data_IF_443737970571
#
_entry.id   IF_443737970571
#
_cell.length_a   1.000
_cell.length_b   1.000
_cell.length_c   1.000
_cell.angle_alpha   90.00
_cell.angle_beta   90.00
_cell.angle_gamma   90.00
#
_symmetry.space_group_name_H-M   'P 1'
#
loop_
_entity.id
_entity.type
_entity.pdbx_description
1 polymer ?
#
# COMPACT_ATOMS: atom_id res chain seq x y z
N UNK A 1 -61.94 -31.05 7.05
CA UNK A 1 -61.95 -29.51 8.68
C UNK A 1 -60.46 -30.01 9.08
N UNK A 2 -60.38 -28.89 10.30
CA UNK A 2 -59.41 -28.81 10.99
C UNK A 2 -57.73 -27.76 10.45
N UNK A 3 -57.92 -26.58 10.53
CA UNK A 3 -56.52 -25.49 10.15
C UNK A 3 -56.53 -25.61 12.12
N UNK A 4 -55.32 -25.91 12.46
CA UNK A 4 -54.02 -24.66 12.71
C UNK A 4 -52.56 -24.92 12.80
N UNK A 5 -51.33 -24.10 13.18
CA UNK A 5 -51.84 -22.60 13.34
C UNK A 5 -50.36 -22.43 12.72
N UNK A 6 -49.76 -20.91 12.71
CA UNK A 6 -48.70 -20.65 12.47
C UNK A 6 -48.06 -20.19 13.99
N UNK A 7 -47.17 -20.53 14.47
CA UNK A 7 -45.62 -19.16 14.38
C UNK A 7 -44.36 -19.95 15.05
N UNK A 8 -43.32 -19.15 15.15
CA UNK A 8 -41.97 -19.30 14.20
C UNK A 8 -40.93 -19.97 15.36
N UNK A 9 -39.84 -19.21 15.04
CA UNK A 9 -38.33 -19.36 15.48
C UNK A 9 -37.02 -20.65 15.40
N UNK A 10 -36.93 -20.53 14.59
CA UNK A 10 -34.91 -20.52 15.16
C UNK A 10 -34.11 -19.93 13.85
N UNK A 11 -34.08 -18.91 14.36
CA UNK A 11 -32.49 -18.33 13.23
C UNK A 11 -31.59 -18.88 13.41
N UNK A 12 -30.86 -19.67 12.30
CA UNK A 12 -29.84 -20.01 12.40
C UNK A 12 -28.99 -18.82 12.27
N UNK A 13 -28.50 -18.58 13.71
CA UNK A 13 -27.16 -17.34 13.39
C UNK A 13 -26.26 -18.42 13.01
N UNK A 14 -26.20 -17.75 11.54
CA UNK A 14 -24.70 -18.30 11.05
C UNK A 14 -23.58 -17.69 12.00
N UNK A 15 -22.51 -18.56 12.91
CA UNK A 15 -21.24 -17.81 13.33
C UNK A 15 -20.31 -17.33 12.17
N UNK A 16 -20.44 -16.15 11.59
CA UNK A 16 -19.75 -15.67 11.25
C UNK A 16 -17.87 -15.54 11.97
N UNK A 17 -17.36 -16.66 11.22
CA UNK A 17 -15.68 -16.37 11.66
C UNK A 17 -15.52 -15.08 11.65
N UNK A 18 -15.04 -14.26 12.51
CA UNK A 18 -14.62 -12.60 12.96
C UNK A 18 -13.32 -13.34 12.87
N UNK A 19 -12.47 -13.03 11.34
CA UNK A 19 -10.92 -12.84 11.26
C UNK A 19 -10.77 -11.57 12.02
N UNK A 20 -10.21 -11.77 13.30
CA UNK A 20 -9.93 -10.51 14.11
C UNK A 20 -8.04 -10.43 13.01
N UNK A 21 -8.32 -9.76 12.14
CA UNK A 21 -7.65 -8.88 11.50
C UNK A 21 -6.72 -7.65 12.87
N UNK A 22 -5.65 -8.17 13.55
CA UNK A 22 -5.06 -7.38 14.28
C UNK A 22 -4.25 -6.35 13.23
N UNK A 23 -4.93 -5.55 13.11
CA UNK A 23 -4.15 -4.29 11.85
C UNK A 23 -2.74 -3.85 12.78
N UNK A 24 -1.77 -3.83 12.05
CA UNK A 24 -0.27 -3.20 12.38
C UNK A 24 -0.92 -2.05 12.53
N UNK A 25 -0.86 -1.05 13.66
CA UNK A 25 -1.59 0.52 14.50
C UNK A 25 -0.27 1.31 13.40
N UNK A 26 1.06 0.89 12.13
CA UNK A 26 1.63 1.48 11.87
C UNK A 26 1.06 1.37 10.44
N UNK A 27 0.25 0.83 10.13
CA UNK A 27 -0.77 0.86 8.12
C UNK A 27 -1.29 1.97 8.69
N UNK A 28 -0.84 3.21 9.42
CA UNK A 28 -1.96 4.40 9.26
C UNK A 28 -1.57 5.22 7.72
N UNK A 29 -2.45 5.20 7.12
CA UNK A 29 -2.79 6.37 5.98
C UNK A 29 -3.00 7.57 6.55
N UNK A 30 -1.96 8.10 7.15
CA UNK A 30 -1.69 9.26 7.89
C UNK A 30 -1.66 10.22 6.70
N UNK A 31 -3.17 10.78 6.27
CA UNK A 31 -3.41 11.38 6.04
C UNK A 31 -3.32 12.70 7.07
N UNK A 32 -1.99 13.46 7.09
CA UNK A 32 -2.03 14.92 8.26
C UNK A 32 -2.64 15.59 7.21
N UNK A 33 -3.10 16.55 8.09
CA UNK A 33 -3.89 17.86 7.64
C UNK A 33 -3.56 18.42 8.51
N UNK A 34 -2.68 19.81 8.15
CA UNK A 34 -1.62 20.65 9.07
C UNK A 34 -3.01 21.90 9.16
N UNK A 35 -3.14 22.06 10.44
CA UNK A 35 -4.03 23.24 10.65
C UNK A 35 -3.78 24.42 10.09
N UNK A 36 -3.70 24.97 8.77
CA UNK A 36 -3.16 26.10 8.65
C UNK A 36 -4.25 26.95 7.60
N UNK A 37 -4.91 27.86 7.98
CA UNK A 37 -6.16 29.01 7.53
C UNK A 37 -6.23 28.14 5.72
N UNK A 38 -7.50 28.20 5.58
CA UNK A 38 -7.92 27.16 4.35
C UNK A 38 -7.16 27.96 2.97
N UNK A 39 -5.97 27.24 2.41
CA UNK A 39 -5.25 27.75 1.65
C UNK A 39 -6.76 27.34 0.28
N UNK A 40 -7.22 27.91 0.44
CA UNK A 40 -8.46 27.95 -0.80
C UNK A 40 -8.29 27.89 -2.17
N UNK A 41 -6.57 26.66 -2.47
CA UNK A 41 -6.58 26.46 -3.76
C UNK A 41 -5.76 25.38 -3.59
N UNK A 42 -6.24 24.33 -3.11
CA UNK A 42 -5.88 22.54 -3.65
C UNK A 42 -5.68 22.36 -4.88
N UNK A 43 -6.10 23.70 -5.79
CA UNK A 43 -6.43 23.48 -7.54
C UNK A 43 -5.44 22.73 -7.91
N UNK A 44 -3.96 22.31 -7.43
CA UNK A 44 -2.74 21.36 -7.85
C UNK A 44 -3.03 20.07 -7.74
N UNK A 45 -3.65 19.64 -6.86
CA UNK A 45 -3.59 17.94 -6.87
C UNK A 45 -4.71 17.29 -8.18
N UNK A 46 -4.18 16.63 -8.94
CA UNK A 46 -4.53 15.68 -9.76
C UNK A 46 -4.76 14.37 -9.06
N UNK A 47 -5.95 13.32 -9.60
CA UNK A 47 -6.14 12.46 -9.34
C UNK A 47 -6.02 11.23 -10.58
N UNK A 48 -5.65 10.13 -10.58
CA UNK A 48 -5.54 8.88 -11.84
C UNK A 48 -5.49 7.73 -11.19
N UNK A 49 -6.37 7.26 -12.10
CA UNK A 49 -7.15 5.60 -11.80
C UNK A 49 -6.11 4.80 -12.82
N UNK A 50 -5.30 4.41 -11.75
CA UNK A 50 -4.01 2.92 -12.01
C UNK A 50 -4.81 2.10 -12.59
N UNK A 51 -5.46 1.60 -12.13
CA UNK A 51 -6.60 0.73 -12.76
C UNK A 51 -6.62 0.58 -14.32
N UNK A 52 -7.32 1.76 -14.82
CA UNK A 52 -7.64 1.97 -16.10
C UNK A 52 -6.50 2.24 -17.04
N UNK A 53 -5.83 2.53 -16.94
CA UNK A 53 -3.98 2.47 -17.27
C UNK A 53 -3.45 1.52 -17.20
N UNK A 54 -3.70 0.90 -16.12
CA UNK A 54 -3.00 -0.36 -16.61
C UNK A 54 -3.89 -1.59 -17.38
N UNK A 55 -5.08 -1.38 -17.70
CA UNK A 55 -6.07 -2.14 -18.56
C UNK A 55 -5.89 -1.71 -19.86
N UNK A 56 -4.85 -0.53 -20.18
CA UNK A 56 -4.75 -0.35 -21.32
C UNK A 56 -4.12 -1.80 -22.32
N UNK A 57 -4.83 -1.49 -23.97
CA UNK A 57 -4.45 -3.00 -24.65
C UNK A 57 -3.06 -3.20 -24.88
N UNK A 58 -2.55 -2.22 -24.82
CA UNK A 58 -0.89 -2.18 -24.91
C UNK A 58 -0.48 -2.99 -23.99
N UNK A 59 -0.66 -2.90 -22.05
CA UNK A 59 -0.24 -3.21 -21.47
C UNK A 59 -0.47 -3.97 -21.36
N UNK A 60 -2.28 -4.91 -21.31
CA UNK A 60 -2.83 -6.46 -21.71
C UNK A 60 -2.13 -7.32 -22.31
N UNK A 61 -1.73 -6.69 -23.73
CA UNK A 61 -0.81 -7.31 -24.65
C UNK A 61 0.87 -7.71 -24.37
N UNK A 62 1.11 -6.22 -24.03
CA UNK A 62 2.85 -7.25 -23.02
C UNK A 62 2.72 -7.24 -21.96
N UNK A 63 1.72 -7.67 -21.33
CA UNK A 63 1.35 -8.81 -20.28
C UNK A 63 1.35 -10.12 -20.75
N UNK A 64 0.57 -10.11 -21.70
CA UNK A 64 0.19 -11.48 -22.69
C UNK A 64 1.57 -11.95 -23.14
N UNK A 65 2.29 -11.29 -23.87
CA UNK A 65 3.92 -11.71 -24.10
C UNK A 65 4.45 -12.20 -23.54
N UNK A 66 4.86 -11.36 -22.17
CA UNK A 66 5.56 -12.09 -20.86
C UNK A 66 5.11 -13.31 -20.42
N UNK A 67 3.75 -13.51 -20.40
CA UNK A 67 3.36 -14.54 -20.02
C UNK A 67 3.47 -15.65 -20.84
N UNK A 68 3.26 -15.49 -22.44
CA UNK A 68 3.44 -16.22 -23.19
C UNK A 68 5.48 -16.99 -23.43
N UNK A 69 5.89 -15.42 -22.80
CA UNK A 69 7.49 -15.82 -22.78
C UNK A 69 7.83 -17.00 -22.05
N UNK A 70 6.74 -16.52 -20.77
CA UNK A 70 7.58 -17.34 -19.59
C UNK A 70 7.17 -18.76 -19.56
N UNK A 71 5.25 -19.25 -20.21
CA UNK A 71 5.21 -20.62 -20.47
C UNK A 71 6.55 -21.10 -21.32
N UNK A 72 6.75 -20.55 -22.21
CA UNK A 72 8.01 -21.15 -23.40
C UNK A 72 9.37 -21.43 -22.54
N UNK A 73 9.76 -20.63 -21.89
CA UNK A 73 10.81 -20.27 -20.53
C UNK A 73 10.62 -21.76 -19.88
N UNK A 74 9.49 -21.92 -18.95
CA UNK A 74 9.80 -22.83 -18.50
C UNK A 74 9.94 -24.44 -18.94
N UNK A 75 9.13 -24.23 -20.13
CA UNK A 75 9.61 -25.62 -20.74
C UNK A 75 11.10 -25.85 -21.26
N UNK A 76 11.76 -24.78 -21.42
CA UNK A 76 13.15 -24.87 -21.30
C UNK A 76 13.78 -25.09 -20.18
N UNK A 77 13.32 -24.62 -19.09
CA UNK A 77 13.82 -24.66 -18.08
C UNK A 77 13.96 -25.90 -17.45
N UNK A 78 13.05 -26.79 -17.65
CA UNK A 78 12.26 -28.09 -17.21
C UNK A 78 13.26 -28.79 -17.98
N UNK A 79 13.63 -28.79 -19.45
CA UNK A 79 14.74 -29.41 -20.04
C UNK A 79 16.19 -29.27 -19.93
N UNK A 80 16.48 -27.88 -19.41
CA UNK A 80 18.05 -28.43 -19.12
C UNK A 80 17.94 -28.66 -17.93
N UNK A 81 17.08 -28.14 -16.64
CA UNK A 81 17.29 -29.12 -15.55
C UNK A 81 17.41 -30.44 -15.34
N UNK A 82 16.73 -30.94 -16.40
CA UNK A 82 16.68 -32.47 -16.38
C UNK A 82 18.07 -32.88 -17.49
N UNK A 83 18.89 -32.09 -17.67
CA UNK A 83 19.85 -32.49 -18.58
C UNK A 83 21.31 -31.69 -17.40
N UNK A 84 20.85 -31.06 -16.66
CA UNK A 84 22.04 -30.71 -15.88
C UNK A 84 22.66 -31.50 -14.23
N UNK A 85 23.55 -31.89 -14.20
CA UNK A 85 24.31 -33.27 -13.79
C UNK A 85 24.83 -32.38 -12.36
N UNK A 86 25.39 -31.03 -11.64
CA UNK A 86 26.09 -30.57 -11.04
C UNK A 86 24.96 -29.81 -10.43
N UNK A 87 25.48 -29.29 -9.43
CA UNK A 87 25.22 -28.20 -8.63
C UNK A 87 25.30 -26.56 -9.21
N UNK A 88 26.40 -26.82 -9.84
CA UNK A 88 26.87 -25.30 -10.31
C UNK A 88 25.89 -25.86 -11.12
N UNK A 89 25.71 -26.32 -12.29
CA UNK A 89 24.57 -26.39 -13.47
C UNK A 89 23.12 -25.92 -13.20
N UNK A 90 22.70 -26.11 -12.18
CA UNK A 90 21.27 -26.32 -11.84
C UNK A 90 21.33 -24.26 -11.21
N UNK A 91 22.40 -24.20 -10.80
CA UNK A 91 22.67 -22.36 -10.17
C UNK A 91 22.48 -21.43 -11.42
N UNK A 92 23.69 -21.69 -12.16
CA UNK A 92 23.88 -20.91 -14.05
C UNK A 92 22.46 -21.13 -14.39
N UNK A 93 21.76 -22.23 -14.51
CA UNK A 93 20.19 -22.63 -15.16
C UNK A 93 19.18 -21.49 -14.18
N UNK A 94 18.98 -21.45 -13.17
CA UNK A 94 18.15 -20.72 -12.52
C UNK A 94 18.31 -19.46 -12.67
N UNK A 95 19.45 -18.84 -12.93
CA UNK A 95 20.33 -17.31 -12.61
C UNK A 95 20.15 -16.66 -14.24
N UNK A 96 20.15 -17.58 -15.50
CA UNK A 96 20.05 -17.52 -16.62
C UNK A 96 18.63 -17.27 -16.99
N UNK A 97 17.82 -18.05 -16.19
CA UNK A 97 16.47 -17.72 -17.28
C UNK A 97 15.57 -16.30 -15.69
N UNK A 98 16.07 -16.66 -14.96
CA UNK A 98 15.61 -15.39 -14.04
C UNK A 98 15.93 -13.95 -15.00
N UNK A 99 17.25 -14.13 -15.16
CA UNK A 99 17.63 -13.03 -16.09
C UNK A 99 16.84 -12.68 -17.22
N UNK A 100 16.80 -13.90 -18.01
CA UNK A 100 15.75 -13.79 -19.44
C UNK A 100 14.69 -13.01 -19.33
N UNK A 101 14.06 -13.82 -17.93
CA UNK A 101 12.47 -13.33 -17.58
C UNK A 101 12.84 -11.94 -17.32
N UNK A 102 13.59 -11.21 -16.34
CA UNK A 102 13.70 -10.07 -16.31
C UNK A 102 13.88 -9.22 -17.11
N UNK A 103 14.91 -9.58 -18.25
CA UNK A 103 14.93 -8.43 -19.52
C UNK A 103 13.56 -8.59 -20.54
N UNK A 104 13.11 -9.64 -20.81
CA UNK A 104 11.89 -9.77 -21.31
C UNK A 104 10.81 -8.76 -20.77
N UNK A 105 10.42 -8.76 -19.29
CA UNK A 105 9.69 -8.13 -18.59
C UNK A 105 9.97 -6.55 -19.00
N UNK A 106 11.23 -5.92 -18.67
CA UNK A 106 11.85 -4.65 -18.86
C UNK A 106 11.88 -4.37 -20.29
N UNK A 107 12.22 -5.16 -21.35
CA UNK A 107 11.65 -4.82 -22.93
C UNK A 107 10.75 -4.17 -23.51
N UNK A 108 9.67 -5.23 -22.79
CA UNK A 108 8.44 -5.38 -23.03
C UNK A 108 7.31 -3.89 -22.30
N UNK A 109 7.32 -3.66 -20.77
CA UNK A 109 6.77 -3.24 -20.21
C UNK A 109 7.94 -1.50 -19.58
N UNK A 110 8.92 -1.78 -19.88
CA UNK A 110 10.08 -0.23 -19.33
C UNK A 110 9.52 0.92 -20.08
N UNK A 111 9.24 0.52 -21.83
CA UNK A 111 8.94 1.70 -22.45
C UNK A 111 7.44 2.78 -22.13
N UNK A 112 6.46 1.09 -21.99
CA UNK A 112 5.20 1.50 -21.34
C UNK A 112 4.86 2.46 -19.81
N UNK A 113 5.81 1.85 -19.12
CA UNK A 113 5.81 2.69 -18.05
C UNK A 113 6.54 4.19 -17.97
N UNK A 114 7.74 4.18 -18.88
CA UNK A 114 8.10 5.42 -19.13
C UNK A 114 7.57 6.36 -20.52
N UNK A 115 6.45 5.75 -20.42
CA UNK A 115 5.84 6.78 -21.90
C UNK A 115 4.30 7.31 -21.01
N UNK A 116 4.27 6.16 -19.99
CA UNK A 116 2.75 6.51 -19.06
C UNK A 116 3.86 7.87 -17.71
N UNK A 117 4.94 7.36 -17.60
CA UNK A 117 5.37 8.67 -16.26
C UNK A 117 5.63 9.87 -17.31
N UNK A 118 5.92 9.87 -18.25
CA UNK A 118 5.69 11.13 -19.73
C UNK A 118 4.27 11.94 -19.96
N UNK A 119 3.33 10.94 -19.98
CA UNK A 119 2.35 11.28 -19.96
C UNK A 119 1.68 12.38 -18.85
N UNK A 120 1.79 11.14 -17.58
CA UNK A 120 1.33 12.19 -16.34
C UNK A 120 1.91 13.14 -16.38
N UNK A 121 3.28 13.21 -16.35
CA UNK A 121 4.10 14.39 -16.04
C UNK A 121 3.44 15.65 -17.19
N UNK A 122 3.33 15.28 -18.86
CA UNK A 122 2.90 16.30 -19.22
C UNK A 122 1.68 16.70 -19.10
N UNK A 123 0.60 16.20 -18.27
CA UNK A 123 -0.57 16.45 -18.47
C UNK A 123 -0.30 17.21 -17.04
N UNK A 124 0.40 16.78 -16.10
CA UNK A 124 0.61 17.33 -14.92
C UNK A 124 0.84 18.96 -15.19
N UNK A 125 2.49 19.28 -15.87
CA UNK A 125 2.54 20.20 -16.69
C UNK A 125 1.30 21.14 -17.27
N UNK A 126 0.76 21.00 -18.06
CA UNK A 126 -0.25 21.07 -18.69
C UNK A 126 -1.39 21.50 -17.98
N UNK A 127 -1.82 21.07 -16.52
CA UNK A 127 -3.11 21.73 -15.84
C UNK A 127 -2.57 21.94 -14.65
N UNK A 128 -1.15 22.84 -14.20
CA UNK A 128 -0.48 23.29 -13.25
C UNK A 128 -0.56 22.75 -12.13
N UNK A 129 -0.63 21.17 -11.93
CA UNK A 129 -0.94 20.06 -10.75
C UNK A 129 0.76 19.77 -10.55
N UNK A 130 0.90 20.12 -9.18
CA UNK A 130 2.03 19.62 -8.42
C UNK A 130 2.11 17.92 -8.14
N UNK A 131 1.11 17.29 -7.61
CA UNK A 131 1.01 15.57 -7.36
C UNK A 131 -0.06 15.22 -7.86
N UNK A 132 -0.06 14.44 -8.08
CA UNK A 132 -1.19 13.45 -8.29
C UNK A 132 -1.08 11.75 -7.93
N UNK A 133 -1.99 11.67 -7.33
CA UNK A 133 -2.55 10.37 -6.23
C UNK A 133 -3.47 9.65 -7.03
N UNK A 134 -3.47 8.11 -6.86
CA UNK A 134 -4.35 7.39 -7.06
C UNK A 134 -5.77 7.86 -6.61
N UNK A 135 -6.77 7.61 -7.73
CA UNK A 135 -7.85 7.85 -7.21
C UNK A 135 -8.81 7.09 -6.34
N UNK A 136 -7.95 5.81 -6.05
CA UNK A 136 -9.31 4.93 -4.88
C UNK A 136 -8.83 5.67 -3.75
N UNK A 137 -8.05 6.54 -3.73
CA UNK A 137 -7.56 6.94 -2.09
C UNK A 137 -8.64 8.73 -1.78
N UNK A 138 -9.30 8.97 -2.91
CA UNK A 138 -9.50 10.42 -2.99
C UNK A 138 -11.29 10.46 -3.08
N UNK A 139 -11.68 10.91 -1.85
CA UNK A 139 -13.08 10.57 -1.45
C UNK A 139 -13.60 11.62 -2.27
N UNK A 140 -13.24 13.41 -2.14
CA UNK A 140 -13.55 13.88 -2.40
C UNK A 140 -12.42 15.33 -3.00
N UNK A 141 -12.23 16.05 -4.50
CA UNK A 141 -11.24 17.12 -4.83
C UNK A 141 -10.51 16.03 -5.55
N UNK A 142 -9.26 16.86 -5.99
CA UNK A 142 -8.50 16.62 -7.17
C UNK A 142 -8.94 16.61 -8.55
N UNK A 143 -7.96 16.62 -9.28
CA UNK A 143 -8.70 16.78 -10.82
C UNK A 143 -8.59 15.52 -11.26
N UNK A 144 -9.30 14.87 -11.55
CA UNK A 144 -9.07 13.94 -12.58
C UNK A 144 -8.49 14.00 -14.03
N UNK A 145 -7.24 13.31 -13.59
CA UNK A 145 -6.27 13.42 -15.27
C UNK A 145 -6.13 12.34 -16.17
N UNK A 146 -7.04 11.00 -15.59
CA UNK A 146 -7.63 9.78 -16.28
C UNK A 146 -7.24 9.75 -17.64
N UNK A 147 -8.70 10.62 -17.79
CA UNK A 147 -8.94 10.70 -19.62
C UNK A 147 -7.59 10.89 -20.52
N UNK A 148 -7.45 12.15 -19.82
CA UNK A 148 -6.02 13.02 -20.60
C UNK A 148 -4.43 12.14 -20.76
N UNK A 149 -4.32 11.67 -19.39
CA UNK A 149 -3.67 10.68 -19.46
C UNK A 149 -3.64 9.49 -20.70
N UNK A 150 -5.05 8.82 -20.50
CA UNK A 150 -5.17 7.94 -21.61
C UNK A 150 -4.81 7.96 -23.14
N UNK A 151 -5.24 9.50 -23.23
CA UNK A 151 -5.26 9.80 -24.63
C UNK A 151 -4.21 10.42 -25.13
N UNK A 152 -2.98 11.18 -24.22
CA UNK A 152 -1.75 11.17 -24.36
C UNK A 152 -1.07 9.68 -24.90
N UNK A 153 -1.39 9.10 -23.71
CA UNK A 153 -0.83 7.94 -24.09
C UNK A 153 -1.36 7.04 -25.75
N UNK A 154 -2.27 7.13 -25.59
CA UNK A 154 -2.97 6.29 -26.78
C UNK A 154 -2.42 7.18 -28.07
N UNK A 155 -1.90 8.46 -28.05
CA UNK A 155 -1.71 9.35 -29.26
C UNK A 155 -0.45 8.80 -30.31
N UNK A 156 -0.51 9.40 -31.07
CA UNK A 156 0.68 8.69 -32.40
C UNK A 156 1.98 9.42 -32.05
N UNK A 157 3.32 8.84 -31.54
CA UNK A 157 4.43 9.66 -31.63
C UNK A 157 5.14 9.63 -30.58
N UNK A 158 6.06 10.55 -30.26
CA UNK A 158 6.85 10.76 -29.11
C UNK A 158 5.64 11.46 -27.95
N UNK A 159 5.62 11.46 -26.65
CA UNK A 159 4.86 12.43 -26.02
C UNK A 159 5.62 13.65 -25.26
N UNK A 160 5.64 14.88 -25.87
CA UNK A 160 6.40 15.87 -25.54
C UNK A 160 6.63 15.87 -24.05
N UNK A 161 8.28 16.10 -23.79
CA UNK A 161 7.99 15.79 -22.07
C UNK A 161 8.19 17.45 -21.73
N UNK A 162 7.45 17.47 -20.14
CA UNK A 162 7.28 18.79 -20.01
C UNK A 162 8.30 19.71 -19.87
N UNK A 163 7.91 20.90 -20.31
CA UNK A 163 8.55 21.97 -20.51
C UNK A 163 9.07 22.88 -19.33
N UNK A 164 8.49 22.41 -18.29
CA UNK A 164 8.57 22.97 -16.84
C UNK A 164 8.25 22.34 -15.76
N UNK A 165 8.98 22.03 -14.83
CA UNK A 165 9.31 21.47 -13.46
C UNK A 165 7.86 22.17 -12.58
N UNK A 166 6.86 21.43 -12.27
CA UNK A 166 5.85 22.19 -11.37
C UNK A 166 6.27 22.47 -10.51
N UNK A 167 6.04 23.98 -9.77
CA UNK A 167 6.81 24.48 -8.58
C UNK A 167 6.71 23.47 -7.49
N UNK A 168 7.58 23.26 -5.96
CA UNK A 168 7.61 22.69 -5.33
C UNK A 168 6.13 22.64 -4.90
N UNK A 169 5.97 21.49 -4.56
CA UNK A 169 4.42 20.96 -4.42
C UNK A 169 4.95 21.07 -2.96
N UNK A 170 2.96 21.49 -2.08
CA UNK A 170 2.41 22.10 -0.83
C UNK A 170 2.42 20.93 -0.08
N UNK A 171 2.09 19.47 -1.07
CA UNK A 171 2.28 17.96 -0.91
C UNK A 171 3.45 17.54 -0.77
N UNK A 172 3.67 16.73 0.24
CA UNK A 172 5.11 16.14 1.10
C UNK A 172 4.60 14.44 0.98
N UNK A 173 5.09 13.66 1.17
CA UNK A 173 4.98 12.05 0.98
C UNK A 173 5.98 11.63 2.02
N UNK A 174 5.26 10.75 2.40
CA UNK A 174 6.67 9.28 3.50
C UNK A 174 6.32 8.13 3.05
N UNK A 175 7.49 7.35 2.94
CA UNK A 175 7.24 6.40 2.88
C UNK A 175 6.82 5.42 4.05
N UNK A 176 6.13 5.18 4.53
CA UNK A 176 5.61 4.29 5.30
C UNK A 176 6.20 2.85 5.98
N UNK A 177 7.17 2.32 4.97
CA UNK A 177 7.92 0.87 4.98
C UNK A 177 8.90 1.80 5.71
N UNK A 178 9.41 2.76 5.44
CA UNK A 178 10.68 3.57 6.06
C UNK A 178 10.79 3.88 7.21
N UNK A 179 9.60 4.24 7.58
CA UNK A 179 9.30 4.83 8.77
C UNK A 179 8.64 3.55 10.07
N UNK A 180 8.52 2.56 9.47
CA UNK A 180 7.95 1.55 10.57
C UNK A 180 9.39 0.58 10.77
N UNK A 181 10.49 0.92 9.60
CA UNK A 181 11.85 0.15 9.40
C UNK A 181 12.67 1.06 10.51
N UNK A 182 12.05 2.38 10.91
CA UNK A 182 13.01 3.06 12.13
C UNK A 182 13.27 1.97 13.41
N UNK A 183 14.30 2.22 13.96
CA UNK A 183 15.13 0.43 14.81
C UNK A 183 13.94 0.88 16.21
N UNK A 184 13.74 2.22 16.64
CA UNK A 184 12.65 2.57 17.74
C UNK A 184 11.22 1.75 17.66
N UNK A 185 10.73 2.27 16.52
CA UNK A 185 9.28 1.79 15.79
C UNK A 185 9.27 0.21 15.69
N UNK A 186 10.27 -0.14 14.86
CA UNK A 186 10.57 -1.57 14.94
C UNK A 186 10.90 -2.55 15.46
N UNK A 187 11.60 -2.62 16.88
CA UNK A 187 11.43 -2.78 17.80
C UNK A 187 10.25 -2.84 18.79
N UNK A 188 9.11 -1.48 18.87
CA UNK A 188 8.14 -1.29 19.76
C UNK A 188 7.09 -2.36 18.84
N UNK A 189 7.20 -2.50 17.92
CA UNK A 189 6.13 -3.57 17.00
C UNK A 189 6.59 -5.01 17.19
N UNK A 190 7.67 -5.12 17.34
CA UNK A 190 8.12 -6.70 17.36
C UNK A 190 8.22 -7.53 18.54
N UNK A 191 8.17 -6.16 19.82
CA UNK A 191 8.11 -6.45 21.08
C UNK A 191 6.37 -6.73 21.39
N UNK A 192 5.77 -6.01 21.00
CA UNK A 192 3.94 -6.01 21.01
C UNK A 192 3.82 -7.37 20.15
N UNK A 193 3.88 -7.16 18.70
CA UNK A 193 4.16 -8.84 18.65
C UNK A 193 4.27 -10.16 18.96
N UNK A 194 5.31 -10.34 19.74
CA UNK A 194 6.09 -11.40 20.68
C UNK A 194 4.59 -11.12 22.16
N UNK A 195 4.38 -10.00 22.69
CA UNK A 195 3.68 -10.09 23.72
C UNK A 195 2.33 -10.18 23.17
N UNK A 196 1.60 -10.32 22.19
CA UNK A 196 0.24 -10.66 21.48
C UNK A 196 0.01 -11.62 21.42
N UNK A 197 1.05 -12.41 20.87
CA UNK A 197 1.15 -14.20 20.25
C UNK A 197 1.47 -14.59 21.73
N UNK A 198 2.05 -13.82 22.93
CA UNK A 198 2.26 -15.05 24.18
C UNK A 198 0.53 -14.91 24.91
N UNK A 199 0.25 -13.99 24.97
CA UNK A 199 -1.41 -13.69 25.24
C UNK A 199 -2.41 -14.59 24.49
N UNK A 200 -2.33 -14.63 23.31
CA UNK A 200 -3.03 -15.57 22.26
C UNK A 200 -2.78 -17.16 22.87
N UNK A 201 -1.53 -17.67 23.38
CA UNK A 201 -1.43 -18.72 23.94
C UNK A 201 -2.27 -18.98 25.57
N UNK A 202 -1.76 -18.05 26.05
CA UNK A 202 -2.50 -17.28 27.61
C UNK A 202 -3.84 -17.58 27.05
N UNK A 203 -4.43 -17.08 26.72
CA UNK A 203 -5.77 -17.31 26.01
C UNK A 203 -6.48 -18.36 25.81
N UNK A 204 -6.04 -18.94 24.86
CA UNK A 204 -6.12 -20.32 24.53
C UNK A 204 -5.84 -21.18 25.20
N UNK A 205 -4.95 -20.94 26.37
CA UNK A 205 -5.27 -22.45 27.76
C UNK A 205 -6.13 -21.76 28.32
N UNK A 206 -6.55 -20.56 28.89
CA UNK A 206 -7.37 -20.45 29.53
C UNK A 206 -8.76 -20.26 28.92
N UNK A 207 -9.22 -20.80 28.28
CA UNK A 207 -10.39 -20.88 26.97
C UNK A 207 -10.58 -22.90 27.23
N UNK A 208 -9.56 -23.37 26.94
CA UNK A 208 -9.49 -24.70 27.09
C UNK A 208 -10.19 -25.18 28.68
N UNK A 209 -9.59 -24.55 29.54
CA UNK A 209 -10.26 -24.60 30.94
C UNK A 209 -11.41 -23.97 31.37
N UNK A 210 -12.07 -22.87 30.14
CA UNK A 210 -13.42 -22.35 30.70
C UNK A 210 -14.59 -23.70 30.45
N UNK A 211 -15.09 -24.01 31.71
CA UNK A 211 -16.48 -24.64 31.55
C UNK A 211 -17.59 -24.07 30.89
N UNK A 212 -17.97 -22.80 31.92
CA UNK A 212 -18.71 -21.60 31.42
C UNK A 212 -18.88 -20.58 30.48
N UNK A 213 -19.99 -20.19 29.15
CA UNK A 213 -19.92 -19.15 28.70
C UNK A 213 -19.58 -17.88 29.44
N UNK A 214 -19.61 -17.92 30.59
CA UNK A 214 -19.27 -16.55 31.66
C UNK A 214 -17.76 -16.51 31.48
N UNK A 215 -16.89 -17.57 31.80
CA UNK A 215 -15.64 -17.01 31.94
C UNK A 215 -14.86 -17.49 30.86
N UNK A 216 -15.28 -17.98 29.98
CA UNK A 216 -14.84 -17.62 27.94
C UNK A 216 -14.88 -16.40 27.90
N UNK A 217 -16.04 -15.55 28.26
CA UNK A 217 -16.54 -14.51 27.98
C UNK A 217 -15.31 -13.44 28.27
N UNK A 218 -14.93 -14.02 29.85
CA UNK A 218 -14.26 -12.95 30.78
C UNK A 218 -12.78 -13.20 30.07
N UNK A 219 -12.29 -14.69 29.80
CA UNK A 219 -10.73 -14.75 29.25
C UNK A 219 -10.72 -13.78 27.81
N UNK A 220 -11.73 -13.67 27.28
CA UNK A 220 -11.66 -12.65 26.10
C UNK A 220 -11.79 -11.17 26.26
N UNK A 221 -12.37 -10.61 27.16
CA UNK A 221 -12.26 -9.34 27.65
C UNK A 221 -10.48 -9.11 28.25
N UNK A 222 -10.21 -9.90 29.30
CA UNK A 222 -9.20 -9.96 29.73
C UNK A 222 -7.83 -9.74 28.62
N UNK A 223 -8.25 -10.83 27.29
CA UNK A 223 -7.35 -10.63 26.23
C UNK A 223 -7.20 -9.49 25.36
N UNK A 224 -8.38 -8.95 25.25
CA UNK A 224 -8.63 -7.96 24.79
C UNK A 224 -8.12 -6.58 25.53
N UNK A 225 -8.86 -6.21 27.03
CA UNK A 225 -7.59 -5.39 27.42
C UNK A 225 -6.66 -5.34 27.99
N UNK A 226 -5.87 -6.18 27.72
CA UNK A 226 -4.28 -7.03 28.36
C UNK A 226 -3.81 -6.19 26.74
N UNK A 227 -3.94 -6.57 25.48
CA UNK A 227 -3.62 -6.23 24.12
C UNK A 227 -3.75 -4.72 23.73
N UNK A 228 -5.21 -4.21 24.29
CA UNK A 228 -5.22 -2.94 24.56
C UNK A 228 -4.31 -1.92 25.09
N UNK A 229 -4.17 -2.39 26.13
CA UNK A 229 -3.52 -1.40 27.49
C UNK A 229 -1.89 -1.15 26.97
N UNK A 230 -1.52 -2.31 26.49
CA UNK A 230 -0.14 -2.86 26.07
C UNK A 230 0.15 -1.95 24.83
N UNK A 231 -0.94 -2.10 23.60
CA UNK A 231 -0.86 -1.11 22.35
C UNK A 231 -0.96 0.56 22.75
N UNK A 232 -1.47 0.53 23.90
CA UNK A 232 -1.59 1.88 24.12
C UNK A 232 -0.70 2.60 25.09
N UNK A 233 -0.06 1.90 25.80
CA UNK A 233 1.34 1.86 26.34
C UNK A 233 2.36 2.37 25.75
N UNK A 234 2.28 1.15 24.62
CA UNK A 234 3.60 1.58 23.49
C UNK A 234 3.58 2.08 22.78
N UNK A 235 2.65 1.55 21.46
CA UNK A 235 2.71 1.98 20.80
C UNK A 235 2.05 3.70 20.01
N UNK A 236 0.97 3.66 20.80
CA UNK A 236 0.69 4.80 20.85
C UNK A 236 1.16 6.30 21.09
N UNK A 237 2.27 6.55 22.17
CA UNK A 237 3.05 7.11 21.90
C UNK A 237 4.04 7.98 20.74
N UNK A 238 4.72 6.57 20.13
CA UNK A 238 5.48 6.18 19.42
C UNK A 238 4.66 6.74 17.74
N UNK A 239 3.75 6.35 18.15
CA UNK A 239 2.79 7.14 16.84
C UNK A 239 2.13 8.44 16.87
N UNK A 240 2.13 8.75 18.10
CA UNK A 240 2.17 10.73 18.27
C UNK A 240 3.33 11.15 18.25
N UNK A 241 4.23 10.49 18.35
CA UNK A 241 5.88 11.00 18.24
C UNK A 241 5.58 11.28 16.77
N UNK A 242 5.38 10.19 16.07
CA UNK A 242 5.37 10.34 14.22
C UNK A 242 5.01 10.93 13.80
N UNK A 243 3.48 11.31 14.50
CA UNK A 243 2.38 12.26 13.73
C UNK A 243 3.03 13.77 13.83
N UNK A 244 4.19 13.75 15.07
CA UNK A 244 4.13 15.02 15.72
C UNK A 244 5.40 15.69 14.59
N UNK A 245 6.44 14.30 14.34
CA UNK A 245 7.59 14.66 13.74
C UNK A 245 7.19 15.00 12.32
N UNK A 246 6.05 13.96 11.70
CA UNK A 246 5.58 14.54 10.52
C UNK A 246 4.95 16.11 10.53
N UNK A 247 3.97 16.52 11.20
CA UNK A 247 3.66 17.60 11.62
C UNK A 247 4.68 19.06 11.80
N UNK A 248 5.36 18.89 12.11
CA UNK A 248 7.06 19.62 12.58
C UNK A 248 7.53 19.94 11.13
N UNK A 249 8.14 18.83 10.63
CA UNK A 249 8.31 19.13 9.36
C UNK A 249 7.82 19.46 8.08
N UNK A 250 6.82 19.28 8.01
CA UNK A 250 6.06 19.44 7.14
C UNK A 250 5.52 21.17 7.10
N UNK A 251 5.15 21.82 8.41
CA UNK A 251 5.04 23.26 8.97
C UNK A 251 6.71 23.92 8.70
N UNK A 252 7.54 23.51 8.82
CA UNK A 252 8.86 23.66 8.25
C UNK A 252 9.22 24.08 7.19
N UNK A 253 8.56 22.79 6.17
CA UNK A 253 8.57 22.89 4.78
C UNK A 253 7.69 23.74 4.17
N UNK A 254 6.58 24.43 4.84
CA UNK A 254 5.53 24.81 4.54
C UNK A 254 4.84 23.77 3.36
N UNK A 255 4.54 22.61 3.57
CA UNK A 255 3.44 21.43 3.74
C UNK A 255 2.11 21.58 4.02
N UNK A 256 0.83 21.94 2.94
CA UNK A 256 -0.63 21.81 3.79
C UNK A 256 -0.86 20.11 3.61
N UNK A 257 -0.01 19.21 3.20
CA UNK A 257 -0.89 17.83 3.34
C UNK A 257 0.14 17.01 3.08
N UNK A 258 0.59 16.09 4.48
CA UNK A 258 1.41 14.56 3.74
C UNK A 258 0.37 13.29 3.23
N UNK A 259 1.08 12.73 2.62
CA UNK A 259 0.27 11.25 2.12
C UNK A 259 1.55 10.15 2.09
N UNK A 260 0.89 9.08 2.27
CA UNK A 260 1.59 7.85 2.40
C UNK A 260 1.95 7.24 0.80
N UNK A 261 3.13 7.49 0.31
CA UNK A 261 4.31 7.06 -0.56
C UNK A 261 3.43 6.40 -1.67
N UNK A 262 2.61 5.02 -1.10
CA UNK A 262 1.92 4.03 -1.66
C UNK A 262 0.90 4.45 -2.38
N UNK A 263 0.18 5.80 -1.98
CA UNK A 263 -0.73 6.20 -2.73
C UNK A 263 -0.36 7.68 -3.92
N UNK A 264 0.84 7.97 -3.40
CA UNK A 264 1.47 8.81 -4.44
C UNK A 264 1.93 8.60 -5.79
N UNK A 265 1.52 8.94 -6.77
CA UNK A 265 1.84 8.46 -8.21
C UNK A 265 2.62 9.85 -9.12
N UNK A 266 3.17 10.81 -8.64
CA UNK A 266 3.93 12.02 -9.51
C UNK A 266 4.10 12.98 -8.17
N UNK A 267 4.86 13.47 -8.68
CA UNK A 267 4.95 15.01 -7.89
C UNK A 267 5.58 14.93 -6.24
N UNK A 268 5.38 15.89 -5.34
CA UNK A 268 5.34 15.82 -4.34
C UNK A 268 6.89 15.76 -3.70
N UNK A 269 6.64 16.18 -2.43
CA UNK A 269 8.15 16.46 -1.89
C UNK A 269 8.56 15.26 -0.59
N UNK A 270 9.44 14.60 -0.82
CA UNK A 270 9.92 13.64 0.32
C UNK A 270 10.50 14.04 0.59
N UNK A 271 9.73 13.41 2.64
CA UNK A 271 9.91 14.10 3.56
C UNK A 271 10.78 12.87 4.46
N UNK A 272 10.66 11.87 3.88
CA UNK A 272 10.93 10.39 4.66
C UNK A 272 12.32 10.35 5.79
N UNK A 273 13.46 11.22 4.92
CA UNK A 273 14.52 11.37 5.43
C UNK A 273 14.61 12.23 6.64
N UNK A 274 13.94 13.18 6.40
CA UNK A 274 13.69 14.12 7.77
C UNK A 274 12.66 13.59 8.89
N UNK A 275 11.78 12.99 8.54
CA UNK A 275 11.23 12.28 9.65
C UNK A 275 12.28 11.00 10.36
N UNK A 276 12.93 10.74 9.64
CA UNK A 276 13.55 8.87 9.91
C UNK A 276 15.49 10.21 10.86
N UNK A 277 15.33 11.43 10.70
CA UNK A 277 16.53 12.37 10.85
C UNK A 277 15.87 12.29 12.48
N UNK A 278 14.67 12.86 12.57
CA UNK A 278 13.66 13.15 13.71
C UNK A 278 13.45 12.03 14.81
N UNK A 279 13.87 10.75 14.61
CA UNK A 279 14.32 9.50 15.21
C UNK A 279 15.79 9.34 15.96
N UNK A 280 16.48 9.74 15.03
CA UNK A 280 17.31 9.70 15.65
C UNK A 280 18.45 10.63 16.96
#
# INVERSE_FOLDING_TARGET
>A
MAVPARIPVSASARVSNVRTSIAALFALGVLVAMPLALASDLGDVGTLDQAAVSNLPRFVEANRQVVAFKTGLDKQFTARMKAAHSQADQQRIITEFRGRLQDRQRALLGPLFGRAQTAIASVSSSKNLSVIVDKSIVIFGGQDITKAVIDLMQSPGPIAAPVSTPPPSEIGFVDNDQIDAIPKLKTANDDFLRFNEQQKRIAAQKMSKAKTDAERQQVLRDYQKTVSDRQDQQLKPLADQTKSAIADIGKKKNLVLVIDKGHLIYGGTDITPDVQNAFK
#
